data_IF_188905607541
#
_entry.id   IF_188905607541
#
_cell.length_a   1.000
_cell.length_b   1.000
_cell.length_c   1.000
_cell.angle_alpha   90.00
_cell.angle_beta   90.00
_cell.angle_gamma   90.00
#
_symmetry.space_group_name_H-M   'P 1'
#
loop_
_entity.id
_entity.type
_entity.pdbx_description
1 polymer ?
#
# COMPACT_ATOMS: atom_id res chain seq x y z
N UNK A 1 -7.39 -12.37 -3.94
CA UNK A 1 -8.78 -12.12 -3.82
C UNK A 1 -9.30 -11.05 -4.34
N UNK A 2 -10.47 -10.18 -4.19
CA UNK A 2 -11.40 -8.88 -4.68
C UNK A 2 -12.32 -8.43 -3.84
N UNK A 3 -12.13 -7.46 -3.58
CA UNK A 3 -12.78 -6.71 -2.33
C UNK A 3 -14.25 -5.90 -2.72
N UNK A 4 -14.90 -6.70 -3.96
CA UNK A 4 -15.84 -6.16 -4.83
C UNK A 4 -16.94 -5.59 -4.16
N UNK A 5 -17.48 -5.80 -3.01
CA UNK A 5 -18.17 -5.14 -2.02
C UNK A 5 -17.71 -3.94 -1.52
N UNK A 6 -16.51 -3.50 -1.70
CA UNK A 6 -15.71 -1.98 -1.29
C UNK A 6 -15.40 -1.50 -2.14
N UNK A 7 -15.32 -2.18 -3.30
CA UNK A 7 -14.46 -1.54 -4.76
C UNK A 7 -15.70 -1.47 -5.86
N UNK A 8 -16.69 -2.15 -5.95
CA UNK A 8 -17.51 -2.11 -7.14
C UNK A 8 -16.77 -3.56 -8.53
N UNK A 9 -17.07 -4.20 -8.91
CA UNK A 9 -16.56 -4.54 -9.71
C UNK A 9 -15.73 -4.77 -10.88
N UNK A 10 -15.45 -3.29 -11.35
CA UNK A 10 -14.41 -2.47 -11.95
C UNK A 10 -13.27 -2.05 -11.25
N UNK A 11 -13.53 -2.16 -9.79
CA UNK A 11 -12.33 -1.68 -9.19
C UNK A 11 -12.61 0.00 -8.81
N UNK A 12 -13.67 0.72 -8.86
CA UNK A 12 -14.22 1.45 -9.00
C UNK A 12 -15.57 1.83 -9.05
N UNK A 13 -16.30 2.75 -8.21
CA UNK A 13 -17.77 2.67 -8.45
C UNK A 13 -17.56 3.89 -9.73
N UNK A 14 -17.37 5.24 -10.21
CA UNK A 14 -17.94 5.67 -10.84
C UNK A 14 -16.79 5.54 -12.29
N UNK A 15 -18.37 5.48 -13.21
CA UNK A 15 -17.77 5.21 -14.80
C UNK A 15 -16.85 6.00 -15.19
N UNK A 16 -15.50 6.40 -15.31
CA UNK A 16 -14.67 7.46 -15.38
C UNK A 16 -14.22 7.21 -16.93
N UNK A 17 -13.82 8.13 -17.75
CA UNK A 17 -13.16 8.10 -19.27
C UNK A 17 -12.14 7.25 -19.16
N UNK A 18 -11.83 6.67 -20.22
CA UNK A 18 -10.61 5.72 -20.40
C UNK A 18 -9.68 6.70 -20.40
N UNK A 19 -8.30 6.19 -20.18
CA UNK A 19 -7.04 7.19 -20.56
C UNK A 19 -6.91 6.79 -21.76
N UNK A 20 -6.22 7.76 -22.19
CA UNK A 20 -5.58 7.78 -23.67
C UNK A 20 -4.37 7.29 -23.62
N UNK A 21 -3.68 7.34 -22.47
CA UNK A 21 -2.24 6.45 -22.54
C UNK A 21 -2.30 5.27 -22.45
N UNK A 22 -1.15 4.41 -22.89
CA UNK A 22 -1.23 2.70 -23.00
C UNK A 22 -0.47 2.69 -22.06
N UNK A 23 0.02 1.93 -21.37
CA UNK A 23 0.48 0.94 -20.18
C UNK A 23 2.09 0.74 -20.45
N UNK A 24 2.87 1.18 -19.73
CA UNK A 24 4.25 0.17 -20.34
C UNK A 24 4.95 -1.33 -20.27
N UNK A 25 5.31 -1.23 -21.11
CA UNK A 25 5.64 -3.06 -21.54
C UNK A 25 6.44 -3.56 -20.49
N UNK A 26 7.22 -2.56 -19.81
CA UNK A 26 8.29 -3.38 -18.05
C UNK A 26 7.07 -3.33 -17.73
N UNK A 27 7.52 -4.77 -16.41
CA UNK A 27 7.04 -5.26 -15.75
C UNK A 27 7.20 -4.18 -14.41
N UNK A 28 5.88 -4.60 -14.00
CA UNK A 28 6.60 -3.22 -12.23
C UNK A 28 7.23 -3.60 -11.33
N UNK A 29 7.53 -5.20 -11.28
CA UNK A 29 8.81 -5.65 -10.29
C UNK A 29 10.44 -5.26 -10.69
N UNK A 30 10.26 -5.36 -12.32
CA UNK A 30 11.62 -5.25 -13.32
C UNK A 30 11.99 -3.36 -12.82
N UNK A 31 10.54 -2.77 -13.13
CA UNK A 31 10.59 -1.17 -12.91
C UNK A 31 11.56 -0.86 -11.50
N UNK A 32 10.63 -1.68 -10.28
CA UNK A 32 11.35 -1.50 -8.63
C UNK A 32 12.56 -1.94 -8.80
N UNK A 33 12.84 -2.62 -9.49
CA UNK A 33 13.95 -3.45 -9.10
C UNK A 33 15.41 -2.31 -9.73
N UNK A 34 14.81 -1.77 -10.74
CA UNK A 34 15.68 -0.94 -11.53
C UNK A 34 15.84 0.31 -10.57
N UNK A 35 14.65 0.73 -10.47
CA UNK A 35 14.82 2.18 -9.79
C UNK A 35 15.77 2.04 -8.63
N UNK A 36 15.77 0.80 -7.44
CA UNK A 36 16.38 0.81 -6.65
C UNK A 36 18.16 0.68 -6.75
N UNK A 37 18.03 -0.08 -8.15
CA UNK A 37 19.50 0.06 -7.95
C UNK A 37 20.23 1.27 -8.82
N UNK A 38 19.00 2.19 -9.64
CA UNK A 38 19.77 3.13 -10.21
C UNK A 38 19.65 4.60 -8.63
N UNK A 39 18.99 4.49 -7.97
CA UNK A 39 19.17 5.47 -6.72
C UNK A 39 19.14 4.52 -5.13
N UNK A 40 20.27 4.07 -5.45
CA UNK A 40 20.57 3.51 -3.98
C UNK A 40 20.55 4.11 -3.16
N UNK A 41 19.62 4.05 -1.69
CA UNK A 41 19.50 4.47 -0.43
C UNK A 41 18.17 5.78 -0.53
N UNK A 42 17.52 5.74 -1.88
CA UNK A 42 16.89 7.18 -1.79
C UNK A 42 15.37 6.83 -2.41
N UNK A 43 15.22 5.40 -2.79
CA UNK A 43 13.68 5.09 -2.99
C UNK A 43 13.46 5.08 -1.42
N UNK A 44 12.02 5.33 -1.58
CA UNK A 44 10.87 5.05 -0.58
C UNK A 44 9.57 4.67 -1.27
N UNK A 45 9.15 3.08 -1.01
CA UNK A 45 8.13 2.45 -0.92
C UNK A 45 7.08 2.60 -0.40
N UNK A 46 5.96 2.96 -0.72
CA UNK A 46 4.72 3.17 -0.77
C UNK A 46 3.41 1.61 -0.92
N UNK A 47 3.69 0.65 -0.13
CA UNK A 47 2.74 -0.51 -0.42
C UNK A 47 1.12 0.13 -0.07
N UNK A 48 0.37 -0.18 -0.59
CA UNK A 48 -1.12 0.15 -0.48
C UNK A 48 -2.23 -0.89 -1.41
N UNK A 49 -1.16 -1.79 -1.60
CA UNK A 49 -1.98 -3.51 -1.93
C UNK A 49 -0.79 -4.88 -1.38
N UNK A 50 -1.64 -5.65 -1.57
CA UNK A 50 -0.32 -6.87 -1.60
C UNK A 50 1.03 -7.28 -1.74
N UNK A 51 1.83 -7.55 -1.09
CA UNK A 51 3.19 -7.68 -1.45
C UNK A 51 3.77 -7.90 -2.58
N UNK A 52 3.08 -8.87 -3.05
CA UNK A 52 3.41 -9.72 -4.07
C UNK A 52 4.44 -9.40 -4.80
N UNK A 53 4.26 -7.89 -5.25
CA UNK A 53 5.23 -7.23 -6.69
C UNK A 53 6.45 -6.88 -5.93
N UNK A 54 6.98 -6.40 -4.57
CA UNK A 54 8.08 -5.92 -3.79
C UNK A 54 8.87 -7.41 -4.00
N UNK A 55 8.09 -8.29 -2.80
CA UNK A 55 9.30 -9.59 -3.05
C UNK A 55 9.38 -10.04 -4.43
N UNK A 56 8.50 -9.91 -5.35
CA UNK A 56 9.51 -10.47 -6.74
C UNK A 56 10.71 -9.83 -7.19
N UNK A 57 10.26 -8.22 -6.59
CA UNK A 57 11.53 -7.49 -7.36
C UNK A 57 12.72 -7.60 -6.11
N UNK A 58 12.28 -8.14 -5.21
CA UNK A 58 13.60 -8.65 -4.30
C UNK A 58 14.06 -9.92 -4.47
N UNK A 59 13.23 -10.96 -5.34
CA UNK A 59 13.57 -12.26 -6.09
C UNK A 59 14.91 -11.91 -7.23
N UNK A 60 14.29 -10.77 -7.53
CA UNK A 60 15.47 -10.45 -9.04
C UNK A 60 16.42 -9.92 -8.38
N UNK A 61 16.95 -9.40 -7.10
CA UNK A 61 18.04 -9.22 -6.56
C UNK A 61 18.14 -9.00 -4.43
N UNK A 62 18.30 -9.78 -4.32
CA UNK A 62 17.95 -10.05 -2.70
C UNK A 62 18.65 -8.91 -1.89
N UNK A 63 19.54 -8.30 -2.29
CA UNK A 63 20.21 -7.12 -2.01
C UNK A 63 19.59 -6.14 -1.79
N UNK A 64 18.79 -5.61 -3.15
CA UNK A 64 17.58 -4.69 -3.03
C UNK A 64 17.70 -4.22 -1.90
N UNK A 65 16.68 -4.91 -0.68
CA UNK A 65 16.12 -4.96 0.47
C UNK A 65 16.98 -3.96 1.19
N UNK A 66 18.02 -4.07 1.06
CA UNK A 66 19.05 -3.08 1.78
C UNK A 66 19.98 -2.03 1.51
N UNK A 67 19.19 -1.47 0.22
CA UNK A 67 19.25 -0.51 -1.21
C UNK A 67 17.91 0.34 -0.71
N UNK A 68 16.57 -0.06 -0.41
CA UNK A 68 15.12 0.83 0.08
C UNK A 68 16.25 1.97 0.94
N UNK A 69 15.31 3.18 1.25
CA UNK A 69 15.49 4.29 2.06
C UNK A 69 14.41 3.56 3.33
N UNK A 70 13.54 3.35 2.48
CA UNK A 70 12.10 3.04 3.31
C UNK A 70 10.73 2.37 3.11
N UNK A 71 10.05 1.35 3.63
CA UNK A 71 9.02 0.96 3.06
C UNK A 71 7.79 1.50 3.85
N UNK A 72 7.00 1.97 3.79
CA UNK A 72 5.29 2.11 4.02
C UNK A 72 4.81 1.25 3.84
N UNK A 73 3.63 0.16 4.55
CA UNK A 73 3.42 -0.88 4.46
C UNK A 73 1.51 -0.59 4.82
N UNK A 74 0.45 0.07 4.40
CA UNK A 74 -0.89 0.33 4.55
C UNK A 74 -1.32 -1.93 4.75
N UNK A 75 -1.60 -2.17 5.27
CA UNK A 75 -2.44 -3.51 5.75
C UNK A 75 -1.79 -4.00 7.10
N UNK A 76 -2.05 -5.08 7.89
CA UNK A 76 -2.05 -5.37 8.94
C UNK A 76 -3.43 -4.93 10.10
N UNK A 77 -3.51 -5.81 11.31
CA UNK A 77 -4.38 -5.24 12.27
C UNK A 77 -3.99 -5.41 13.58
N UNK A 78 -3.30 -4.30 13.99
CA UNK A 78 -2.32 -4.67 14.99
C UNK A 78 -3.14 -4.77 17.16
N UNK A 79 -3.75 -3.71 16.91
CA UNK A 79 -4.72 -3.33 17.89
C UNK A 79 -5.95 -2.99 17.72
N UNK A 80 -6.29 -3.60 16.78
CA UNK A 80 -7.67 -3.83 16.59
C UNK A 80 -7.91 -5.34 15.80
N UNK A 81 -9.53 -5.77 15.42
CA UNK A 81 -9.85 -6.40 14.52
C UNK A 81 -9.21 -6.41 13.07
N UNK A 82 -9.45 -7.63 11.97
CA UNK A 82 -8.85 -7.32 10.59
C UNK A 82 -10.76 -7.12 9.79
N UNK A 83 -10.51 -7.27 8.47
CA UNK A 83 -11.50 -6.56 7.72
C UNK A 83 -11.53 -7.87 6.93
N UNK A 84 -11.06 -8.28 7.02
CA UNK A 84 -11.03 -10.29 5.94
C UNK A 84 -11.43 -11.60 7.37
N UNK A 85 -10.65 -11.46 7.94
CA UNK A 85 -10.90 -12.19 9.10
C UNK A 85 -10.78 -12.12 10.18
N UNK A 86 -11.42 -11.88 11.49
CA UNK A 86 -11.21 -11.52 12.89
C UNK A 86 -9.24 -11.05 13.05
N UNK A 87 -8.67 -11.56 12.64
CA UNK A 87 -7.54 -11.44 12.51
C UNK A 87 -6.51 -11.51 11.58
N UNK A 88 -7.16 -10.69 10.21
CA UNK A 88 -6.60 -10.63 9.05
C UNK A 88 -7.12 -9.24 8.66
N UNK A 89 -5.91 -8.71 7.47
CA UNK A 89 -6.31 -7.53 7.13
C UNK A 89 -6.06 -7.91 5.65
N UNK A 90 -6.81 -7.31 4.90
CA UNK A 90 -7.09 -7.84 3.19
C UNK A 90 -5.65 -8.03 2.40
N UNK A 91 -4.74 -6.50 2.62
CA UNK A 91 -3.62 -6.65 1.89
C UNK A 91 -2.47 -8.25 1.92
N UNK A 92 -2.79 -8.07 3.60
CA UNK A 92 -1.84 -9.29 4.26
C UNK A 92 -2.30 -10.78 3.94
N UNK A 93 -3.52 -10.62 4.20
CA UNK A 93 -4.36 -12.00 3.84
C UNK A 93 -4.05 -12.34 2.86
N UNK A 94 -4.06 -11.23 1.15
CA UNK A 94 -4.08 -12.01 0.06
C UNK A 94 -2.67 -12.68 -0.26
N UNK A 95 -1.77 -12.11 0.50
CA UNK A 95 -0.23 -12.81 0.04
C UNK A 95 0.52 -12.55 1.28
N UNK A 96 0.06 -13.74 2.62
CA UNK A 96 0.66 -13.44 3.50
C UNK A 96 1.97 -13.84 3.45
N UNK A 97 2.94 -15.14 2.55
CA UNK A 97 3.91 -15.13 2.14
C UNK A 97 4.82 -13.99 1.95
N UNK A 98 4.53 -13.11 1.16
CA UNK A 98 5.15 -12.15 0.46
C UNK A 98 5.13 -10.92 1.36
N UNK A 99 3.93 -10.88 2.89
CA UNK A 99 4.30 -9.99 3.65
C UNK A 99 5.54 -10.40 4.87
N UNK A 100 5.62 -12.09 5.38
CA UNK A 100 6.31 -12.38 5.72
C UNK A 100 8.11 -12.36 5.39
N UNK A 101 8.17 -12.28 4.12
CA UNK A 101 9.21 -11.99 3.25
C UNK A 101 9.63 -10.74 3.48
N UNK A 102 9.10 -9.68 3.34
CA UNK A 102 9.19 -7.92 3.77
C UNK A 102 9.36 -7.56 4.66
N UNK A 103 8.77 -8.24 5.86
CA UNK A 103 8.80 -7.74 6.95
C UNK A 103 9.63 -8.57 7.75
N UNK A 104 10.45 -9.40 7.55
CA UNK A 104 11.54 -10.06 7.88
C UNK A 104 13.07 -9.81 6.96
N UNK A 105 13.04 -9.24 6.06
CA UNK A 105 14.07 -8.82 4.81
C UNK A 105 15.13 -7.14 5.31
N UNK A 106 14.43 -6.97 6.58
CA UNK A 106 16.15 -6.14 6.99
C UNK A 106 16.05 -4.57 6.49
N UNK A 107 15.10 -4.40 5.32
CA UNK A 107 14.47 -3.35 5.77
C UNK A 107 13.85 -2.18 6.25
N UNK A 108 14.13 -0.91 6.20
CA UNK A 108 13.09 -0.27 7.05
C UNK A 108 11.64 -0.21 6.92
N UNK A 109 11.08 -1.20 7.67
CA UNK A 109 9.73 -1.05 7.15
C UNK A 109 9.03 -0.25 8.46
N UNK A 110 8.04 0.73 8.17
CA UNK A 110 6.59 1.37 8.78
C UNK A 110 5.19 0.49 8.34
N UNK A 111 4.86 0.11 9.34
CA UNK A 111 3.35 -0.74 9.37
C UNK A 111 2.39 0.46 9.99
N UNK A 112 1.39 0.74 8.61
CA UNK A 112 0.19 1.35 8.61
C UNK A 112 -1.11 0.40 8.67
N UNK A 113 -1.15 0.34 9.84
CA UNK A 113 -1.87 -0.99 10.11
C UNK A 113 -3.90 -0.13 10.14
N UNK A 114 -4.82 -1.35 10.06
CA UNK A 114 -6.29 -0.95 10.57
C UNK A 114 -6.51 0.06 11.81
N UNK A 115 -5.83 -0.34 12.55
CA UNK A 115 -5.78 0.40 13.98
C UNK A 115 -5.20 2.37 13.74
N UNK A 116 -4.43 2.26 12.89
CA UNK A 116 -3.84 3.63 12.79
C UNK A 116 -5.20 4.27 11.55
N UNK A 117 -5.52 3.39 10.55
CA UNK A 117 -6.18 3.68 9.14
C UNK A 117 -7.94 3.66 9.77
N UNK A 118 -8.15 3.60 10.72
CA UNK A 118 -9.75 3.79 11.73
C UNK A 118 -10.11 5.08 12.45
N UNK A 119 -8.69 5.63 12.52
CA UNK A 119 -8.54 6.65 13.50
C UNK A 119 -8.91 8.07 12.40
N UNK A 120 -8.51 7.66 11.19
CA UNK A 120 -9.07 8.66 10.12
C UNK A 120 -9.94 8.51 9.27
N UNK A 121 -11.33 8.87 9.58
CA UNK A 121 -12.42 9.15 8.54
C UNK A 121 -12.69 10.49 8.02
N UNK A 122 -13.45 9.89 7.25
CA UNK A 122 -13.93 10.83 6.17
C UNK A 122 -15.76 10.56 6.21
N UNK A 123 -16.18 11.67 7.20
CA UNK A 123 -17.62 12.08 6.86
C UNK A 123 -18.10 12.41 5.58
N UNK A 124 -19.62 12.35 5.12
CA UNK A 124 -20.06 12.79 4.09
C UNK A 124 -20.55 14.28 4.79
N UNK A 125 -20.27 14.60 5.62
CA UNK A 125 -20.32 16.12 5.95
C UNK A 125 -18.96 16.88 6.44
N UNK A 126 -17.96 16.01 6.29
CA UNK A 126 -16.49 16.26 6.44
C UNK A 126 -16.04 16.99 5.10
N UNK A 127 -16.52 16.97 3.59
CA UNK A 127 -16.58 16.98 2.54
C UNK A 127 -17.72 18.34 2.21
N UNK A 128 -17.36 19.81 2.08
CA UNK A 128 -18.01 20.35 1.83
C UNK A 128 -17.99 20.45 0.07
N UNK A 129 -18.90 19.70 -0.60
CA UNK A 129 -18.82 19.62 -2.10
C UNK A 129 -19.73 20.37 -2.49
N UNK A 130 -19.43 21.10 -3.66
CA UNK A 130 -19.87 20.11 -4.99
C UNK A 130 -18.53 19.62 -5.37
N UNK A 131 -17.53 19.79 -5.18
CA UNK A 131 -15.82 19.32 -5.61
C UNK A 131 -15.04 19.82 -4.24
N UNK A 132 -14.72 18.94 -3.50
CA UNK A 132 -13.97 18.81 -2.31
C UNK A 132 -12.75 20.13 -2.06
N UNK A 133 -13.23 20.84 -0.92
CA UNK A 133 -12.49 21.50 -0.05
C UNK A 133 -12.10 20.83 1.52
N UNK A 134 -11.78 20.35 2.04
CA UNK A 134 -11.80 19.75 3.33
C UNK A 134 -10.90 20.11 3.80
N UNK A 135 -11.12 20.88 5.65
CA UNK A 135 -10.75 21.54 6.45
C UNK A 135 -10.10 20.76 7.49
N UNK A 136 -10.34 19.26 7.85
CA UNK A 136 -9.64 18.76 8.49
C UNK A 136 -8.69 18.03 7.99
N UNK A 137 -7.20 18.48 8.42
CA UNK A 137 -5.86 17.67 8.32
C UNK A 137 -5.79 16.97 9.58
N UNK A 138 -5.94 15.47 9.19
CA UNK A 138 -5.63 14.63 10.02
C UNK A 138 -4.34 14.82 10.88
N UNK A 139 -4.07 15.32 11.62
CA UNK A 139 -2.69 15.50 12.04
C UNK A 139 -2.76 14.09 12.96
N UNK A 140 -1.60 12.90 12.35
CA UNK A 140 -0.81 12.02 12.52
C UNK A 140 0.46 12.22 13.54
N UNK A 141 -0.03 12.33 14.47
CA UNK A 141 1.01 12.55 15.60
C UNK A 141 2.01 10.87 15.62
N UNK A 142 3.07 11.10 14.70
CA UNK A 142 3.99 9.88 14.61
C UNK A 142 4.56 10.20 16.43
N UNK A 143 4.40 9.40 17.13
CA UNK A 143 5.16 8.85 18.07
C UNK A 143 6.27 8.13 17.86
N UNK A 144 7.63 8.72 17.99
CA UNK A 144 9.04 8.18 17.63
C UNK A 144 9.10 7.21 19.17
#
# INVERSE_FOLDING_TARGET
MYAYNYHAPSGLTPKIKSSSRSYESQKGEDFVAESINRYPGEITIVALGPLTSIVRAFRIDPTLSQRVDRIYVMGGAIECLGNVTPWAEFNIYDDPVAANVVFSKGAPVTLVGLDVCHSVFVNRTDLSWPFVNSLKRSEVVVRS
#
